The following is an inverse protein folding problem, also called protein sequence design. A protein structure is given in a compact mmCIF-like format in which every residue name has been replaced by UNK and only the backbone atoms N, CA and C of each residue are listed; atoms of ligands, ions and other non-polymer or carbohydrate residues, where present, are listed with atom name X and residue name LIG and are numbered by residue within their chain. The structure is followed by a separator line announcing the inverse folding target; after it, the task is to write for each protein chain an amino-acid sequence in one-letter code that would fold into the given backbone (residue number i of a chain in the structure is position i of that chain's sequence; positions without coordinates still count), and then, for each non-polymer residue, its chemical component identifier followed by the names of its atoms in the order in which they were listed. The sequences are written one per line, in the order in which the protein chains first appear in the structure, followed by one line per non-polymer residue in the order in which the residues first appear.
data_IF_856327295956
#
_entry.id   IF_856327295956
#
_cell.length_a   1.000
_cell.length_b   1.000
_cell.length_c   1.000
_cell.angle_alpha   90.00
_cell.angle_beta   90.00
_cell.angle_gamma   90.00
#
_symmetry.space_group_name_H-M   'P 1'
#
loop_
_entity.id
_entity.type
_entity.pdbx_description
1 polymer ?
#
# COMPACT_ATOMS: atom_id res chain seq x y z
N UNK A 1 14.07 6.31 -4.78
CA UNK A 1 12.88 6.11 -4.36
C UNK A 1 13.15 4.24 -4.37
N UNK A 2 12.38 4.25 -2.89
CA UNK A 2 12.73 2.05 -2.23
C UNK A 2 11.88 1.43 -3.10
N UNK A 3 11.77 0.27 -4.36
CA UNK A 3 11.47 -0.12 -4.36
C UNK A 3 10.30 -1.77 -3.88
N UNK A 4 9.57 -1.77 -3.53
CA UNK A 4 9.16 -3.00 -2.97
C UNK A 4 9.43 -4.39 -3.70
N UNK A 5 10.28 -4.67 -2.14
CA UNK A 5 10.77 -6.58 -2.63
C UNK A 5 9.65 -7.62 -3.16
N UNK A 6 10.64 -8.05 -4.33
CA UNK A 6 9.74 -8.92 -5.11
C UNK A 6 9.09 -9.66 -4.55
N UNK A 7 9.31 -10.43 -3.17
CA UNK A 7 8.50 -10.88 -2.28
C UNK A 7 7.39 -9.86 -1.68
N UNK A 8 7.53 -8.88 -1.14
CA UNK A 8 6.39 -7.67 -1.50
C UNK A 8 5.31 -7.76 -1.89
N UNK A 9 5.62 -7.61 -3.49
CA UNK A 9 4.75 -7.21 -4.22
C UNK A 9 3.79 -9.08 -4.30
N UNK A 10 4.63 -9.96 -4.31
CA UNK A 10 3.82 -11.48 -4.14
C UNK A 10 3.14 -11.65 -3.45
N UNK A 11 2.96 -11.04 -1.97
CA UNK A 11 2.21 -10.72 -0.99
C UNK A 11 1.18 -10.12 -1.75
N UNK A 12 0.75 -9.20 -1.96
CA UNK A 12 0.08 -8.06 -2.70
C UNK A 12 -0.78 -8.66 -3.58
N UNK A 13 -0.12 -8.91 -4.77
CA UNK A 13 -0.69 -10.31 -5.53
C UNK A 13 -1.76 -11.07 -4.93
N UNK A 14 -1.41 -11.83 -3.76
CA UNK A 14 -2.02 -12.80 -3.42
C UNK A 14 -3.29 -12.30 -2.18
N UNK A 15 -3.40 -10.90 -1.96
CA UNK A 15 -4.25 -10.85 -0.85
C UNK A 15 -5.02 -10.62 -1.48
N UNK A 16 -6.55 -10.85 -1.13
CA UNK A 16 -8.03 -11.16 -0.69
C UNK A 16 -8.37 -9.88 -0.96
N UNK A 17 -9.23 -9.25 -2.28
CA UNK A 17 -10.12 -8.22 -1.72
C UNK A 17 -10.58 -7.43 -0.24
N UNK A 18 -10.74 -8.25 0.96
CA UNK A 18 -10.56 -7.48 2.40
C UNK A 18 -9.38 -7.06 3.09
N UNK A 19 -8.31 -8.19 2.74
CA UNK A 19 -7.07 -7.45 3.03
C UNK A 19 -6.56 -6.24 1.80
N UNK A 20 -6.70 -5.89 0.70
CA UNK A 20 -6.09 -5.31 0.63
C UNK A 20 -7.39 -3.71 0.59
N UNK A 21 -8.80 -3.98 0.81
CA UNK A 21 -9.47 -2.89 1.60
C UNK A 21 -8.50 -2.22 2.97
N UNK A 22 -8.27 -3.27 3.48
CA UNK A 22 -7.46 -2.88 5.10
C UNK A 22 -6.23 -2.39 5.09
N UNK A 23 -5.48 -2.63 3.60
CA UNK A 23 -3.85 -2.20 3.40
C UNK A 23 -4.16 -0.46 2.94
N UNK A 24 -5.51 -0.32 2.29
CA UNK A 24 -5.74 1.38 1.92
C UNK A 24 -6.54 1.75 3.56
N UNK A 25 -6.73 1.27 3.78
CA UNK A 25 -7.43 1.71 5.36
C UNK A 25 -6.47 2.04 5.78
N UNK A 26 -5.47 1.34 6.51
CA UNK A 26 -4.34 1.84 7.24
C UNK A 26 -3.20 2.16 6.20
N UNK A 27 -2.56 2.39 5.30
CA UNK A 27 -1.93 3.63 4.31
C UNK A 27 -3.14 5.01 4.50
N UNK A 28 -3.81 4.86 4.80
CA UNK A 28 -4.58 6.55 4.72
C UNK A 28 -4.49 7.42 6.27
N UNK A 29 -4.87 6.37 6.96
CA UNK A 29 -4.65 6.79 8.75
C UNK A 29 -3.02 6.79 8.66
N UNK A 30 -1.40 6.54 7.95
CA UNK A 30 -0.54 6.39 8.48
C UNK A 30 -0.17 7.77 7.70
N UNK A 31 -0.59 8.11 6.44
CA UNK A 31 -0.91 9.79 5.85
C UNK A 31 -1.92 10.45 6.35
N UNK A 32 -2.82 10.27 7.10
CA UNK A 32 -3.48 11.77 8.04
C UNK A 32 -2.92 11.93 9.13
N UNK A 33 -1.73 10.75 9.96
CA UNK A 33 -0.29 11.36 10.84
C UNK A 33 0.48 11.86 10.22
N UNK A 34 0.98 12.25 9.07
CA UNK A 34 1.93 12.38 8.26
C UNK A 34 3.36 11.43 8.56
N UNK A 35 2.86 10.34 9.08
CA UNK A 35 4.21 9.31 9.07
C UNK A 35 4.77 8.74 7.59
N UNK A 36 3.69 9.34 6.56
CA UNK A 36 4.04 8.57 5.10
C UNK A 36 3.54 10.04 4.16
N UNK A 37 4.42 10.23 3.14
CA UNK A 37 4.09 11.30 2.56
C UNK A 37 2.62 11.10 1.52
N UNK A 38 2.15 12.38 0.95
CA UNK A 38 1.00 11.34 -0.15
C UNK A 38 1.24 10.81 -1.23
N UNK A 39 3.13 11.24 -1.87
CA UNK A 39 3.80 10.70 -3.03
C UNK A 39 3.46 9.09 -2.48
N UNK A 40 3.84 8.83 -1.02
CA UNK A 40 4.10 7.35 -0.35
C UNK A 40 3.25 6.44 -0.50
N UNK A 41 1.40 7.51 -0.02
CA UNK A 41 0.14 6.90 -0.41
C UNK A 41 0.01 6.71 -1.36
N UNK A 42 0.38 7.63 -2.64
CA UNK A 42 -0.72 7.13 -3.87
C UNK A 42 0.20 5.80 -4.39
N UNK A 43 1.24 5.80 -4.45
CA UNK A 43 2.74 4.66 -5.11
C UNK A 43 1.84 3.35 -4.47
N UNK A 44 1.31 3.05 -2.83
CA UNK A 44 0.75 2.45 -2.14
C UNK A 44 -0.36 1.90 -2.70
N UNK A 45 -1.51 3.26 -3.18
CA UNK A 45 -2.68 2.73 -3.89
C UNK A 45 -2.61 1.86 -5.61
N UNK A 46 -1.38 2.60 -6.21
CA UNK A 46 -1.20 2.10 -7.74
C UNK A 46 -0.87 0.70 -6.87
N UNK A 47 0.21 0.03 -6.56
CA UNK A 47 0.18 -1.21 -6.20
C UNK A 47 -0.94 -2.10 -5.71
N UNK A 48 -1.99 -1.32 -5.08
CA UNK A 48 -3.20 -2.37 -4.65
C UNK A 48 -4.24 -2.68 -6.04
N UNK A 49 -3.70 -1.46 -7.19
CA UNK A 49 -4.40 -1.96 -8.36
C UNK A 49 -3.99 -2.62 -9.71
N UNK A 50 -2.52 -2.75 -8.73
CA UNK A 50 -2.16 -4.11 -10.22
C UNK A 50 -2.32 -5.07 -9.90
#
# INVERSE_FOLDING_TARGET
MVKASKAGKARVKRATVGEKAQIKKAARTLADYELITSKRFDAILRTLKL
#
